data_IF_122559081958
#
_entry.id   IF_122559081958
#
_cell.length_a   1.000
_cell.length_b   1.000
_cell.length_c   1.000
_cell.angle_alpha   90.00
_cell.angle_beta   90.00
_cell.angle_gamma   90.00
#
_symmetry.space_group_name_H-M   'P 1'
#
loop_
_entity.id
_entity.type
_entity.pdbx_description
1 polymer ?
#
# COMPACT_ATOMS: atom_id res chain seq x y z
N UNK A 1 12.46 8.78 35.12
CA UNK A 1 11.03 9.36 34.55
C UNK A 1 10.64 7.86 33.62
N UNK A 2 9.77 7.44 33.66
CA UNK A 2 9.59 6.55 32.05
C UNK A 2 8.81 7.52 31.43
N UNK A 3 8.80 7.52 30.19
CA UNK A 3 8.30 8.83 29.11
C UNK A 3 6.74 8.04 28.81
N UNK A 4 5.70 9.39 29.29
CA UNK A 4 4.23 9.15 28.78
C UNK A 4 3.47 8.31 27.98
N UNK A 5 2.76 7.37 28.30
CA UNK A 5 2.24 6.99 26.63
C UNK A 5 1.56 7.85 25.99
N UNK A 6 2.24 7.40 24.54
CA UNK A 6 1.59 8.26 23.43
C UNK A 6 0.35 8.48 23.18
N UNK A 7 -0.44 9.36 22.42
CA UNK A 7 -1.88 9.21 21.76
C UNK A 7 -1.90 8.55 20.02
N UNK A 8 -1.95 7.45 19.96
CA UNK A 8 -1.74 7.09 18.63
C UNK A 8 -2.98 7.22 18.19
N UNK A 9 -3.56 8.17 18.66
CA UNK A 9 -5.34 8.14 17.80
C UNK A 9 -4.90 9.38 17.00
N UNK A 10 -5.94 9.08 15.71
CA UNK A 10 -5.69 9.93 14.45
C UNK A 10 -6.41 11.61 14.49
N UNK A 11 -7.35 11.76 15.63
CA UNK A 11 -7.79 13.13 16.04
C UNK A 11 -7.11 13.32 17.40
N UNK A 12 -6.10 13.05 17.96
CA UNK A 12 -5.20 13.03 18.95
C UNK A 12 -4.21 14.45 19.09
N UNK A 13 -3.81 14.81 20.24
CA UNK A 13 -2.35 15.80 19.81
C UNK A 13 -1.10 15.25 19.16
N UNK A 14 -1.23 14.76 19.25
CA UNK A 14 0.48 14.04 18.45
C UNK A 14 -0.08 13.84 16.66
N UNK A 15 -1.35 13.75 16.29
CA UNK A 15 -1.81 14.45 15.21
C UNK A 15 -0.89 15.71 14.76
N UNK A 16 -1.63 17.01 16.00
CA UNK A 16 -0.93 17.97 15.48
C UNK A 16 0.72 17.99 15.71
N UNK A 17 1.03 17.39 16.17
CA UNK A 17 2.68 17.79 16.77
C UNK A 17 3.54 16.84 15.14
N UNK A 18 2.90 15.96 14.86
CA UNK A 18 3.57 15.75 13.63
C UNK A 18 3.10 16.64 12.53
N UNK A 19 2.18 17.32 12.21
CA UNK A 19 2.81 17.98 11.34
C UNK A 19 3.38 19.22 11.69
N UNK A 20 3.40 19.93 13.00
CA UNK A 20 3.94 20.67 13.50
C UNK A 20 5.70 20.23 13.21
N UNK A 21 5.56 19.02 13.66
CA UNK A 21 7.60 18.54 13.12
C UNK A 21 7.75 18.06 11.79
N UNK A 22 7.01 18.49 11.25
CA UNK A 22 7.33 18.34 9.50
C UNK A 22 6.80 16.95 9.18
N UNK A 23 6.56 16.12 9.96
CA UNK A 23 6.76 14.75 9.65
C UNK A 23 5.31 14.74 8.94
N UNK A 24 4.12 15.14 8.45
CA UNK A 24 3.21 14.51 7.91
C UNK A 24 3.50 15.16 6.18
N UNK A 25 3.12 13.98 5.41
CA UNK A 25 3.36 14.38 4.09
C UNK A 25 4.71 14.53 3.84
N UNK A 26 6.01 14.16 4.65
CA UNK A 26 6.99 14.57 4.40
C UNK A 26 8.07 13.88 3.35
N UNK A 27 8.99 14.15 3.00
CA UNK A 27 9.98 13.57 2.02
C UNK A 27 11.00 12.73 2.72
N UNK A 28 10.56 11.30 1.90
CA UNK A 28 10.78 10.36 2.74
C UNK A 28 12.21 9.84 2.14
N UNK A 29 12.99 9.24 2.79
CA UNK A 29 14.06 8.56 2.06
C UNK A 29 13.85 7.62 1.13
N UNK A 30 14.76 7.78 0.31
CA UNK A 30 14.56 6.55 -0.78
C UNK A 30 15.62 5.86 -1.39
N UNK A 31 16.04 5.10 -1.43
CA UNK A 31 17.48 4.48 -1.99
C UNK A 31 17.51 4.95 -3.86
N UNK A 32 19.03 5.14 -4.21
CA UNK A 32 19.26 5.43 -5.23
C UNK A 32 18.60 4.18 -6.23
N UNK A 33 18.23 4.03 -7.14
CA UNK A 33 18.19 3.36 -8.51
C UNK A 33 18.47 3.51 -9.59
N UNK A 34 19.17 3.12 -10.48
CA UNK A 34 18.87 3.62 -11.75
C UNK A 34 17.71 3.62 -12.75
N UNK A 35 17.12 4.69 -13.02
CA UNK A 35 15.78 4.94 -14.10
C UNK A 35 15.39 3.88 -14.47
N UNK A 36 16.21 3.16 -15.48
CA UNK A 36 15.69 1.92 -16.74
C UNK A 36 15.47 0.87 -16.25
N UNK A 37 16.35 0.79 -14.73
CA UNK A 37 16.25 -0.42 -14.10
C UNK A 37 14.91 -0.90 -13.04
N UNK A 38 15.07 0.59 -12.94
CA UNK A 38 13.45 0.77 -11.95
C UNK A 38 12.24 0.64 -13.07
N UNK A 39 12.31 1.01 -14.35
CA UNK A 39 11.13 1.08 -14.82
C UNK A 39 11.10 -0.25 -15.04
N UNK A 40 11.76 -1.41 -15.52
CA UNK A 40 11.60 -2.95 -15.89
C UNK A 40 11.29 -3.64 -14.67
N UNK A 41 11.09 -3.00 -13.39
CA UNK A 41 10.98 -3.60 -12.42
C UNK A 41 9.57 -3.23 -12.19
N UNK A 42 8.99 -2.36 -12.70
CA UNK A 42 7.63 -1.75 -12.68
C UNK A 42 6.63 -2.68 -13.59
N UNK A 43 7.16 -3.60 -14.10
CA UNK A 43 6.39 -4.26 -15.51
C UNK A 43 4.99 -5.25 -14.32
N UNK A 44 4.52 -5.00 -14.77
CA UNK A 44 2.56 -5.97 -14.27
C UNK A 44 3.07 -7.26 -15.22
N UNK A 45 1.97 -8.35 -14.70
CA UNK A 45 1.54 -9.50 -15.73
C UNK A 45 0.53 -9.83 -15.30
N UNK A 46 -0.45 -9.83 -15.64
CA UNK A 46 -1.76 -10.69 -15.98
C UNK A 46 -1.94 -12.62 -15.70
N UNK A 47 -0.77 -12.72 -16.97
CA UNK A 47 -1.08 -14.33 -16.93
C UNK A 47 -0.52 -15.04 -15.66
N UNK A 48 0.85 -14.10 -15.09
CA UNK A 48 1.79 -14.50 -13.61
C UNK A 48 0.80 -14.09 -12.43
N UNK A 49 -0.02 -13.40 -12.44
CA UNK A 49 -0.60 -12.95 -11.59
C UNK A 49 -1.53 -14.23 -10.70
N UNK A 50 -2.30 -14.58 -12.34
CA UNK A 50 -3.49 -14.80 -12.76
C UNK A 50 -2.81 -16.53 -12.07
N UNK A 51 -1.76 -17.08 -12.41
CA UNK A 51 -1.34 -17.92 -12.04
C UNK A 51 -1.60 -18.22 -10.53
N UNK A 52 -0.82 -16.89 -9.95
CA UNK A 52 -0.59 -17.36 -8.26
C UNK A 52 -2.00 -17.36 -7.53
N UNK A 53 -2.95 -16.34 -8.01
CA UNK A 53 -4.58 -16.59 -7.63
C UNK A 53 -5.27 -17.55 -7.84
N UNK A 54 -5.23 -18.01 -9.23
CA UNK A 54 -5.48 -20.07 -9.33
C UNK A 54 -4.84 -20.94 -8.40
N UNK A 55 -3.50 -20.59 -8.06
CA UNK A 55 -2.90 -22.16 -7.10
C UNK A 55 -3.70 -21.61 -5.67
N UNK A 56 -3.79 -20.43 -5.71
CA UNK A 56 -3.69 -20.12 -3.86
C UNK A 56 -5.62 -20.64 -3.98
N UNK A 57 -6.34 -20.74 -4.59
CA UNK A 57 -7.55 -20.71 -4.73
C UNK A 57 -7.68 -22.29 -4.85
N UNK A 58 -6.84 -22.79 -5.58
CA UNK A 58 -6.92 -24.70 -5.37
C UNK A 58 -6.90 -25.10 -3.95
N UNK A 59 -5.69 -24.03 -3.17
CA UNK A 59 -5.10 -24.71 -2.18
C UNK A 59 -6.11 -24.39 -1.36
N UNK A 60 -7.17 -23.15 -1.09
CA UNK A 60 -8.31 -23.29 -0.12
C UNK A 60 -9.38 -24.10 -0.72
N UNK A 61 -9.54 -24.07 -1.60
CA UNK A 61 -10.86 -25.22 -2.29
C UNK A 61 -10.06 -26.89 -1.62
N UNK A 62 -9.19 -26.80 -2.27
CA UNK A 62 -8.15 -28.73 -1.20
C UNK A 62 -8.59 -28.36 -0.07
N UNK A 63 -7.78 -27.22 0.75
CA UNK A 63 -7.68 -27.07 2.42
C UNK A 63 -9.14 -27.50 2.76
N UNK A 64 -10.63 -26.80 1.95
CA UNK A 64 -11.55 -26.78 2.04
C UNK A 64 -12.78 -28.52 2.42
N UNK A 65 -11.98 -28.65 0.85
CA UNK A 65 -12.45 -30.05 1.07
C UNK A 65 -12.29 -31.27 2.23
N UNK A 66 -10.83 -31.11 2.12
CA UNK A 66 -10.11 -31.80 3.29
C UNK A 66 -10.49 -31.42 4.74
N UNK A 67 -11.25 -30.33 4.95
CA UNK A 67 -11.87 -30.04 6.35
C UNK A 67 -13.25 -30.35 6.16
N UNK A 68 -13.82 -30.09 5.08
CA UNK A 68 -15.06 -30.93 5.06
C UNK A 68 -15.27 -32.39 5.33
N UNK A 69 -14.84 -32.92 4.74
CA UNK A 69 -14.56 -34.83 4.82
C UNK A 69 -13.84 -34.93 6.24
N UNK A 70 -13.03 -34.43 6.99
CA UNK A 70 -12.52 -34.53 8.42
C UNK A 70 -13.68 -34.25 9.54
N UNK A 71 -14.86 -33.68 9.40
CA UNK A 71 -15.66 -32.79 9.86
C UNK A 71 -15.87 -34.81 10.58
N UNK A 72 -16.05 -34.14 12.12
CA UNK A 72 -16.82 -35.15 13.24
C UNK A 72 -15.38 -36.29 13.26
N UNK A 73 -14.37 -35.34 12.81
CA UNK A 73 -13.45 -36.64 13.41
C UNK A 73 -11.94 -35.73 14.01
N UNK A 74 -11.07 -36.24 14.56
CA UNK A 74 -10.20 -35.33 15.28
C UNK A 74 -9.15 -34.91 14.15
N UNK A 75 -8.72 -35.25 12.82
CA UNK A 75 -8.63 -34.59 11.70
C UNK A 75 -9.12 -33.53 11.25
N UNK A 76 -10.72 -33.08 11.61
CA UNK A 76 -11.01 -31.49 11.55
C UNK A 76 -9.87 -30.50 11.79
N UNK A 77 -9.45 -30.44 12.98
CA UNK A 77 -8.67 -29.30 13.83
C UNK A 77 -7.72 -29.30 12.86
N UNK A 78 -6.79 -29.75 12.13
CA UNK A 78 -5.34 -29.26 11.70
C UNK A 78 -6.60 -29.16 9.80
N UNK A 79 -6.86 -30.07 9.45
CA UNK A 79 -7.71 -29.26 8.33
C UNK A 79 -7.92 -27.86 8.59
N UNK A 80 -8.77 -28.03 9.88
CA UNK A 80 -9.64 -26.37 9.45
C UNK A 80 -8.13 -25.55 9.67
N UNK A 81 -7.48 -25.98 10.50
CA UNK A 81 -5.85 -24.90 10.59
C UNK A 81 -5.81 -24.11 9.84
N UNK A 82 -5.39 -25.17 8.33
CA UNK A 82 -4.63 -25.07 7.46
C UNK A 82 -5.73 -24.03 6.52
N UNK A 83 -7.22 -24.45 6.38
CA UNK A 83 -8.14 -23.95 5.50
C UNK A 83 -8.28 -22.70 5.74
N UNK A 84 -8.10 -22.13 7.41
CA UNK A 84 -8.53 -20.77 8.06
C UNK A 84 -6.86 -20.43 7.89
N UNK A 85 -5.49 -20.67 7.54
CA UNK A 85 -5.07 -19.97 7.05
C UNK A 85 -4.43 -19.44 5.76
N UNK A 86 -4.99 -20.05 4.85
CA UNK A 86 -5.00 -20.23 3.45
C UNK A 86 -6.51 -19.31 3.06
N UNK A 87 -7.29 -19.07 3.43
CA UNK A 87 -8.88 -18.23 3.64
C UNK A 87 -8.33 -16.97 3.65
N UNK A 88 -8.06 -16.95 5.60
CA UNK A 88 -7.75 -15.58 6.16
C UNK A 88 -6.45 -14.76 5.94
N UNK A 89 -5.50 -15.77 6.20
CA UNK A 89 -4.29 -15.47 6.21
C UNK A 89 -3.58 -15.01 5.12
N UNK A 90 -3.46 -15.64 4.12
CA UNK A 90 -3.12 -15.80 2.53
C UNK A 90 -4.00 -14.71 1.79
N UNK A 91 -5.53 -14.16 2.32
CA UNK A 91 -5.73 -13.41 1.93
C UNK A 91 -5.34 -12.01 1.99
N UNK A 92 -4.57 -11.68 3.20
CA UNK A 92 -4.46 -10.72 3.41
C UNK A 92 -2.82 -9.78 2.68
N UNK A 93 -2.25 -10.41 1.98
CA UNK A 93 -0.90 -9.87 0.77
C UNK A 93 -1.84 -9.55 -0.22
N UNK A 94 -3.09 -9.95 -0.18
CA UNK A 94 -3.71 -10.39 -1.88
C UNK A 94 -5.00 -9.05 -2.00
N UNK A 95 -5.50 -8.84 -0.55
CA UNK A 95 -6.21 -7.52 -0.75
C UNK A 95 -5.05 -6.24 -0.90
N UNK A 96 -4.32 -6.18 0.13
CA UNK A 96 -3.13 -5.56 0.33
C UNK A 96 -2.33 -5.18 -1.36
N UNK A 97 -2.25 -6.29 -2.17
CA UNK A 97 -1.53 -6.03 -3.42
C UNK A 97 -2.68 -5.41 -4.44
N UNK A 98 -3.45 -6.12 -4.31
CA UNK A 98 -4.67 -5.68 -5.32
C UNK A 98 -5.19 -4.56 -5.04
N UNK A 99 -5.03 -4.22 -4.17
CA UNK A 99 -5.53 -2.29 -3.61
C UNK A 99 -4.48 -2.01 -3.78
N UNK A 100 -3.32 -1.47 -4.04
CA UNK A 100 -2.41 -1.16 -4.89
C UNK A 100 -2.93 -1.13 -6.30
N UNK A 101 -3.34 -1.83 -6.65
CA UNK A 101 -3.34 -2.21 -8.58
C UNK A 101 -1.85 -2.46 -9.05
N UNK A 102 -1.22 -2.94 -8.29
CA UNK A 102 0.35 -3.21 -9.12
C UNK A 102 0.36 -4.99 -9.48
N UNK A 103 -0.67 -5.70 -8.55
CA UNK A 103 -0.27 -6.65 -9.03
C UNK A 103 -0.84 -7.44 -10.62
N UNK A 104 -2.20 -6.57 -10.91
CA UNK A 104 -2.18 -7.23 -12.61
C UNK A 104 -2.08 -6.13 -12.97
N UNK A 105 -1.62 -6.04 -14.68
CA UNK A 105 -1.73 -5.19 -15.13
C UNK A 105 -3.22 -4.83 -15.82
N UNK A 106 -3.98 -5.21 -15.97
CA UNK A 106 -5.62 -4.91 -16.34
C UNK A 106 -6.20 -4.51 -14.83
N UNK A 107 -6.83 -3.43 -14.83
CA UNK A 107 -7.06 -2.60 -13.68
C UNK A 107 -8.29 -3.42 -12.86
N UNK A 108 -8.95 -4.40 -13.90
CA UNK A 108 -10.49 -4.71 -13.06
C UNK A 108 -10.08 -6.06 -12.36
N UNK A 109 -8.99 -6.67 -13.15
CA UNK A 109 -8.82 -8.27 -12.55
C UNK A 109 -8.17 -7.57 -10.89
N UNK A 110 -7.52 -6.56 -11.06
CA UNK A 110 -6.90 -6.46 -9.11
C UNK A 110 -7.78 -6.07 -8.68
N UNK A 111 -9.58 -5.72 -8.83
CA UNK A 111 -10.38 -5.08 -8.05
C UNK A 111 -11.49 -6.91 -7.99
N UNK A 112 -11.33 -7.83 -8.89
CA UNK A 112 -11.80 -8.87 -8.61
C UNK A 112 -11.50 -9.71 -7.72
N UNK A 113 -9.75 -9.83 -7.81
CA UNK A 113 -8.98 -10.36 -6.38
C UNK A 113 -9.70 -9.41 -5.02
N UNK A 114 -9.16 -8.38 -4.88
CA UNK A 114 -9.59 -7.17 -4.14
C UNK A 114 -10.72 -7.20 -3.12
N UNK A 115 -11.96 -7.67 -3.89
CA UNK A 115 -13.42 -7.51 -3.12
C UNK A 115 -13.28 -8.57 -2.42
N UNK A 116 -12.87 -9.91 -3.15
CA UNK A 116 -12.97 -10.97 -2.24
C UNK A 116 -12.02 -11.16 -1.00
N UNK A 117 -11.05 -11.03 -1.83
CA UNK A 117 -9.88 -11.28 -0.16
C UNK A 117 -9.92 -9.78 0.75
N UNK A 118 -10.53 -8.60 0.96
CA UNK A 118 -11.33 -8.26 1.54
C UNK A 118 -12.46 -8.53 2.46
N UNK A 119 -13.40 -9.54 2.01
CA UNK A 119 -14.49 -9.68 2.46
C UNK A 119 -14.26 -10.80 3.42
N UNK A 120 -12.95 -11.48 3.12
CA UNK A 120 -12.77 -12.59 3.57
C UNK A 120 -12.14 -12.38 5.00
N UNK A 121 -11.34 -11.23 5.00
CA UNK A 121 -10.70 -10.61 6.32
C UNK A 121 -11.62 -9.43 6.76
N UNK A 122 -12.78 -9.32 6.66
CA UNK A 122 -13.74 -8.25 7.17
C UNK A 122 -13.38 -6.35 7.27
N UNK A 123 -12.77 -6.87 6.11
CA UNK A 123 -11.70 -5.27 5.35
C UNK A 123 -13.13 -4.49 4.28
N UNK A 124 -13.28 -3.86 5.57
CA UNK A 124 -14.47 -2.70 3.93
C UNK A 124 -13.11 -2.07 3.23
N UNK A 125 -13.55 -2.35 1.57
CA UNK A 125 -12.48 -1.80 0.74
C UNK A 125 -12.44 -0.62 0.81
N UNK A 126 -13.39 0.37 0.67
CA UNK A 126 -12.90 1.82 0.94
C UNK A 126 -12.46 2.34 1.69
N UNK A 127 -12.42 1.93 2.92
CA UNK A 127 -11.51 2.23 4.29
C UNK A 127 -10.45 1.59 4.60
N UNK A 128 -9.88 0.43 3.91
CA UNK A 128 -8.62 0.07 4.00
C UNK A 128 -8.02 0.45 3.19
N UNK A 129 -8.36 0.44 1.71
CA UNK A 129 -7.81 1.58 0.69
C UNK A 129 -6.98 2.94 0.93
N UNK A 130 -7.72 3.21 1.60
CA UNK A 130 -7.66 4.92 1.88
C UNK A 130 -6.78 4.77 3.46
N UNK A 131 -6.95 4.22 4.68
CA UNK A 131 -6.10 3.86 5.53
C UNK A 131 -4.69 3.39 5.02
N UNK A 132 -4.60 2.38 4.42
CA UNK A 132 -3.30 2.26 3.20
C UNK A 132 -2.58 3.35 2.75
N UNK A 133 -3.53 3.66 2.37
CA UNK A 133 -3.16 5.22 1.36
C UNK A 133 -1.86 5.79 2.55
N UNK A 134 -2.69 6.59 3.71
CA UNK A 134 -2.16 7.29 4.40
C UNK A 134 -0.89 6.12 5.04
N UNK A 135 -1.31 4.98 5.18
CA UNK A 135 -0.03 4.12 6.35
C UNK A 135 1.19 4.82 4.94
N UNK A 136 1.23 4.11 3.79
CA UNK A 136 2.38 4.64 3.02
C UNK A 136 2.82 6.08 2.69
N UNK A 137 1.96 7.03 3.48
CA UNK A 137 1.74 8.40 3.65
C UNK A 137 2.94 8.37 4.57
N UNK A 138 2.79 7.92 5.75
CA UNK A 138 3.04 8.35 6.91
C UNK A 138 3.25 7.46 7.85
N UNK A 139 4.14 6.41 7.39
CA UNK A 139 4.60 5.05 7.92
C UNK A 139 4.98 4.96 8.92
N UNK A 140 4.17 4.83 10.17
CA UNK A 140 4.92 4.50 11.78
C UNK A 140 4.95 6.00 12.14
N UNK A 141 4.23 6.68 11.52
CA UNK A 141 4.05 8.41 12.20
C UNK A 141 3.08 8.46 13.35
N UNK A 142 3.42 8.57 14.56
CA UNK A 142 2.20 8.33 15.78
C UNK A 142 1.59 9.55 15.39
N UNK A 143 0.12 9.43 15.50
CA UNK A 143 -0.82 10.42 15.35
C UNK A 143 -1.83 10.79 13.89
N UNK A 144 -0.62 9.92 12.90
CA UNK A 144 -1.13 10.06 11.25
C UNK A 144 -1.21 8.64 10.97
N UNK A 145 -0.92 7.42 11.45
CA UNK A 145 -0.57 6.30 10.65
C UNK A 145 -1.73 5.51 11.65
N UNK A 146 -2.76 5.48 10.24
CA UNK A 146 -3.92 4.32 11.24
C UNK A 146 -3.64 2.91 11.41
N UNK A 147 -2.21 2.31 10.60
CA UNK A 147 -1.87 1.22 11.37
C UNK A 147 -0.87 0.72 11.58
N UNK A 148 -0.51 1.27 13.09
CA UNK A 148 -0.41 1.14 13.90
C UNK A 148 -0.45 0.32 14.99
N UNK A 149 0.42 -1.52 14.24
CA UNK A 149 -0.73 -2.19 15.11
C UNK A 149 0.05 -2.22 16.84
N UNK A 150 1.42 -1.89 16.90
CA UNK A 150 2.14 -2.33 18.10
C UNK A 150 2.24 -0.65 18.81
N UNK A 151 1.19 -0.20 19.33
CA UNK A 151 1.63 0.95 19.89
C UNK A 151 2.25 0.84 21.24
N UNK A 152 2.80 2.11 21.40
CA UNK A 152 3.85 2.00 23.02
C UNK A 152 3.61 2.35 24.27
N UNK A 153 3.54 1.83 25.28
CA UNK A 153 4.03 0.60 25.97
C UNK A 153 3.59 -0.17 25.06
N UNK A 154 4.10 -1.82 24.38
CA UNK A 154 3.27 -2.71 24.00
C UNK A 154 2.97 -3.50 24.57
N UNK A 155 1.45 -3.65 24.46
CA UNK A 155 0.80 -4.89 25.74
C UNK A 155 0.70 -5.77 25.07
N UNK A 156 2.09 -7.04 25.15
CA UNK A 156 2.41 -8.36 25.26
C UNK A 156 1.21 -9.86 24.82
N UNK A 157 0.23 -8.78 26.20
CA UNK A 157 -0.54 -9.96 26.47
C UNK A 157 -1.76 -10.30 25.58
N UNK A 158 -2.29 -8.62 25.20
CA UNK A 158 -2.91 -8.46 24.30
C UNK A 158 -2.78 -8.31 23.02
N UNK A 159 -1.15 -8.63 22.36
CA UNK A 159 -0.87 -8.78 21.31
C UNK A 159 -0.76 -10.63 21.10
N UNK A 160 -0.41 -11.73 22.49
CA UNK A 160 -0.40 -13.21 21.81
C UNK A 160 -1.93 -13.17 21.90
N UNK A 161 -3.19 -12.40 22.63
CA UNK A 161 -4.27 -13.04 22.45
C UNK A 161 -4.74 -12.49 21.07
N UNK A 162 -4.41 -11.64 20.62
CA UNK A 162 -4.49 -11.15 19.09
C UNK A 162 -4.20 -11.81 18.31
N UNK A 163 -3.14 -12.93 18.31
CA UNK A 163 -2.51 -14.08 17.52
C UNK A 163 -3.98 -14.53 16.80
N UNK A 164 -4.77 -15.07 17.54
CA UNK A 164 -6.38 -15.44 17.24
C UNK A 164 -7.32 -14.84 16.63
N UNK A 165 -7.21 -13.23 16.28
CA UNK A 165 -7.98 -12.65 16.41
C UNK A 165 -9.44 -12.01 17.23
N UNK A 166 -9.04 -12.52 18.43
CA UNK A 166 -9.96 -12.74 19.67
C UNK A 166 -10.49 -11.21 20.06
N UNK A 167 -9.44 -10.20 20.02
CA UNK A 167 -9.74 -8.36 19.99
C UNK A 167 -10.05 -8.23 18.94
N UNK A 168 -9.49 -8.11 18.12
CA UNK A 168 -9.98 -7.28 16.40
C UNK A 168 -10.65 -7.71 15.36
N UNK A 169 -10.83 -9.23 15.50
CA UNK A 169 -12.24 -9.28 13.97
C UNK A 169 -13.48 -8.79 14.82
N UNK A 170 -14.05 -9.30 16.66
CA UNK A 170 -14.95 -8.05 16.69
C UNK A 170 -14.89 -7.08 17.11
N UNK A 171 -13.98 -6.31 16.74
CA UNK A 171 -13.64 -4.66 16.57
C UNK A 171 -14.26 -4.48 15.34
N UNK A 172 -13.41 -4.89 13.81
CA UNK A 172 -14.09 -5.12 12.68
C UNK A 172 -15.43 -4.87 12.24
N UNK A 173 -16.07 -5.87 13.27
CA UNK A 173 -18.10 -6.48 12.90
C UNK A 173 -18.40 -5.46 13.76
N UNK A 174 -17.77 -5.11 14.93
CA UNK A 174 -18.27 -3.77 15.67
C UNK A 174 -18.45 -2.16 15.09
N UNK A 175 -17.46 -2.54 14.12
CA UNK A 175 -16.92 -1.17 13.34
C UNK A 175 -17.62 -1.06 11.85
N UNK A 176 -18.02 -2.45 11.33
CA UNK A 176 -18.81 -3.05 10.06
C UNK A 176 -20.50 -2.54 10.53
N UNK A 177 -21.11 -2.69 11.48
CA UNK A 177 -22.14 -2.39 12.17
C UNK A 177 -22.24 -0.76 12.22
N UNK A 178 -21.53 0.39 12.99
CA UNK A 178 -21.41 0.88 13.00
C UNK A 178 -21.98 1.85 11.88
N UNK A 179 -20.63 1.56 10.68
CA UNK A 179 -20.50 2.05 9.16
C UNK A 179 -22.20 1.77 8.57
N UNK A 180 -22.44 0.68 8.89
CA UNK A 180 -23.67 0.88 8.29
C UNK A 180 -25.14 0.85 8.42
N UNK A 181 -24.85 1.42 9.41
CA UNK A 181 -25.94 2.38 10.34
C UNK A 181 -25.67 4.01 10.08
N UNK A 182 -25.12 4.65 9.17
CA UNK A 182 -24.64 5.70 9.03
C UNK A 182 -23.52 6.26 10.26
N UNK A 183 -23.32 5.87 11.01
CA UNK A 183 -22.19 6.01 11.95
C UNK A 183 -20.57 5.97 11.65
N UNK A 184 -19.99 6.79 10.78
CA UNK A 184 -18.31 6.66 11.06
C UNK A 184 -17.74 6.93 11.76
N UNK A 185 -16.74 6.24 12.18
CA UNK A 185 -15.84 6.39 12.89
C UNK A 185 -14.73 8.04 12.69
N UNK A 186 -14.37 8.83 13.68
CA UNK A 186 -13.84 10.03 13.36
C UNK A 186 -12.43 9.96 12.60
N UNK A 187 -11.82 8.85 13.14
CA UNK A 187 -10.26 8.38 12.39
C UNK A 187 -10.69 8.29 10.24
N UNK A 188 -11.86 6.99 10.48
CA UNK A 188 -11.89 7.23 9.06
C UNK A 188 -12.59 8.32 8.15
N UNK A 189 -13.65 9.52 8.79
CA UNK A 189 -14.02 10.66 8.06
C UNK A 189 -12.06 11.38 8.38
N UNK A 190 -11.06 11.27 8.55
CA UNK A 190 -10.35 11.70 8.13
C UNK A 190 -9.27 11.62 6.94
N UNK A 191 -9.44 10.25 6.90
CA UNK A 191 -8.37 9.95 5.71
C UNK A 191 -9.26 9.22 4.51
N UNK A 192 -10.55 9.31 4.80
CA UNK A 192 -11.62 8.54 3.80
C UNK A 192 -11.67 10.31 2.99
N UNK A 193 -11.94 10.32 2.02
CA UNK A 193 -12.47 11.40 1.30
C UNK A 193 -14.15 11.50 1.39
N UNK A 194 -14.82 12.66 1.85
CA UNK A 194 -16.13 12.61 2.10
C UNK A 194 -17.01 12.61 0.99
N UNK A 195 -16.47 12.63 -0.47
CA UNK A 195 -17.46 11.69 -1.43
C UNK A 195 -17.75 10.31 -1.47
N UNK A 196 -16.83 9.84 -0.79
CA UNK A 196 -16.61 8.40 -0.72
C UNK A 196 -17.30 8.05 0.47
N UNK A 197 -17.90 8.58 2.06
CA UNK A 197 -18.37 8.08 2.89
C UNK A 197 -19.50 7.45 2.53
N UNK A 198 -20.42 7.67 1.57
CA UNK A 198 -21.78 6.84 1.37
C UNK A 198 -21.32 5.36 0.61
N UNK A 199 -20.31 4.92 0.18
CA UNK A 199 -19.34 4.20 -0.59
C UNK A 199 -19.45 3.11 0.60
N UNK A 200 -18.48 3.79 1.76
CA UNK A 200 -18.55 3.22 3.03
C UNK A 200 -19.81 2.62 3.54
N UNK A 201 -20.70 3.21 3.56
CA UNK A 201 -21.81 2.76 4.23
C UNK A 201 -22.44 1.49 3.37
N UNK A 202 -22.27 1.36 1.95
CA UNK A 202 -23.09 0.81 1.34
C UNK A 202 -21.93 -0.55 1.30
N UNK A 203 -21.05 -0.95 1.02
CA UNK A 203 -19.82 -1.65 1.71
C UNK A 203 -20.21 -2.45 2.95
N UNK A 204 -20.35 -2.04 3.66
CA UNK A 204 -20.63 -2.19 5.63
C UNK A 204 -22.20 -2.82 4.94
N UNK A 205 -23.15 -2.26 4.56
CA UNK A 205 -24.31 -2.92 4.31
C UNK A 205 -23.95 -4.12 3.94
N UNK A 206 -23.40 -4.66 2.70
CA UNK A 206 -22.94 -5.49 1.95
C UNK A 206 -22.48 -6.44 2.89
N UNK A 207 -21.45 -6.43 3.44
CA UNK A 207 -20.73 -6.99 4.37
C UNK A 207 -21.83 -7.68 5.43
N UNK A 208 -22.64 -6.97 5.99
CA UNK A 208 -23.83 -7.20 7.20
C UNK A 208 -24.59 -8.34 6.35
N UNK A 209 -25.17 -8.22 5.01
CA UNK A 209 -25.86 -9.07 4.64
C UNK A 209 -25.39 -10.05 4.23
N UNK A 210 -23.78 -10.24 3.92
CA UNK A 210 -23.22 -11.72 3.54
C UNK A 210 -23.34 -11.96 4.96
N UNK A 211 -22.86 -12.00 6.25
CA UNK A 211 -22.35 -12.39 7.63
C UNK A 211 -24.08 -13.06 8.43
N UNK A 212 -25.04 -12.19 8.00
CA UNK A 212 -26.54 -12.38 8.33
C UNK A 212 -26.90 -13.71 7.13
N UNK A 213 -26.77 -13.91 6.30
CA UNK A 213 -26.37 -15.12 5.19
C UNK A 213 -25.81 -16.13 5.98
N UNK A 214 -24.51 -16.07 6.07
CA UNK A 214 -23.97 -17.30 6.94
C UNK A 214 -24.61 -17.44 8.10
N UNK A 215 -25.09 -16.83 8.72
CA UNK A 215 -25.71 -17.02 10.20
C UNK A 215 -26.97 -17.91 10.05
N UNK A 216 -27.72 -17.16 8.93
CA UNK A 216 -29.46 -17.83 8.72
C UNK A 216 -29.04 -19.34 8.13
N UNK A 217 -27.69 -19.26 7.48
CA UNK A 217 -27.77 -20.78 6.89
C UNK A 217 -27.44 -21.57 7.91
N UNK A 218 -26.47 -20.87 9.11
CA UNK A 218 -26.47 -22.02 10.30
C UNK A 218 -27.88 -22.31 10.70
N UNK A 219 -28.85 -21.38 11.15
CA UNK A 219 -30.24 -21.89 11.52
C UNK A 219 -30.83 -23.31 10.74
N UNK A 220 -30.33 -22.50 9.42
CA UNK A 220 -31.41 -24.05 8.58
C UNK A 220 -30.80 -24.76 8.94
N UNK A 221 -29.36 -25.02 8.64
CA UNK A 221 -28.75 -26.12 8.69
C UNK A 221 -28.61 -26.95 10.27
N UNK A 222 -29.39 -26.37 11.43
CA UNK A 222 -29.00 -26.53 12.56
C UNK A 222 -27.79 -26.78 12.72
N UNK A 223 -26.70 -26.32 12.64
CA UNK A 223 -25.44 -26.45 12.12
C UNK A 223 -24.18 -25.57 12.06
N UNK A 224 -23.24 -25.64 13.03
CA UNK A 224 -21.94 -23.77 12.47
C UNK A 224 -21.58 -24.37 10.78
N UNK A 225 -21.45 -25.46 10.55
CA UNK A 225 -20.85 -25.61 9.52
C UNK A 225 -20.56 -24.58 8.09
N UNK A 226 -21.91 -23.55 8.29
CA UNK A 226 -21.42 -22.52 6.67
C UNK A 226 -21.52 -21.20 7.73
N UNK A 227 -21.00 -21.16 9.08
CA UNK A 227 -19.65 -20.39 9.96
C UNK A 227 -18.27 -20.63 9.63
N UNK A 228 -18.34 -21.91 9.81
CA UNK A 228 -16.73 -22.38 9.49
C UNK A 228 -16.38 -22.54 8.37
N UNK A 229 -17.00 -22.82 7.32
CA UNK A 229 -15.91 -22.00 6.02
C UNK A 229 -16.40 -20.51 5.47
N UNK A 230 -17.05 -19.57 5.80
CA UNK A 230 -17.20 -18.39 5.11
C UNK A 230 -16.38 -16.88 6.17
N UNK A 231 -17.05 -17.04 7.38
CA UNK A 231 -16.87 -16.06 8.17
C UNK A 231 -15.82 -16.25 9.65
N UNK A 232 -15.67 -17.75 10.00
CA UNK A 232 -15.01 -18.25 11.15
C UNK A 232 -13.60 -18.23 10.64
N UNK A 233 -13.43 -18.70 9.25
CA UNK A 233 -11.60 -18.67 9.00
C UNK A 233 -11.03 -17.44 9.32
N UNK A 234 -12.17 -15.90 9.10
CA UNK A 234 -11.34 -14.80 9.53
C UNK A 234 -11.10 -14.81 11.08
N UNK A 235 -11.85 -15.59 11.57
CA UNK A 235 -10.89 -15.84 13.26
C UNK A 235 -9.93 -16.88 13.24
N UNK A 236 -10.41 -18.12 13.60
CA UNK A 236 -9.11 -19.00 13.26
C UNK A 236 -8.30 -19.10 12.51
N UNK A 237 -8.33 -18.58 11.06
CA UNK A 237 -7.07 -18.05 10.25
C UNK A 237 -6.04 -16.83 10.49
N UNK A 238 -6.58 -16.10 11.73
CA UNK A 238 -5.96 -14.53 11.94
C UNK A 238 -4.40 -14.74 12.13
N UNK A 239 -4.00 -16.23 12.58
CA UNK A 239 -2.48 -16.43 13.26
C UNK A 239 -1.51 -15.97 11.88
N UNK A 240 -1.66 -16.42 10.60
CA UNK A 240 -1.25 -16.66 9.93
C UNK A 240 -0.87 -15.33 9.21
N UNK A 241 -2.16 -14.65 9.24
CA UNK A 241 -1.85 -13.00 8.82
C UNK A 241 -1.32 -12.12 9.93
N UNK A 242 -1.49 -12.58 11.01
CA UNK A 242 -0.70 -11.94 12.24
C UNK A 242 0.97 -12.62 12.54
N UNK A 243 0.86 -13.49 11.87
CA UNK A 243 2.95 -14.49 11.67
C UNK A 243 3.08 -13.48 10.88
N UNK A 244 2.35 -13.21 9.32
CA UNK A 244 3.80 -12.08 8.46
C UNK A 244 3.08 -10.28 8.64
N UNK A 245 2.19 -10.05 9.25
CA UNK A 245 1.90 -8.69 9.22
C UNK A 245 3.25 -7.94 10.25
N UNK A 246 3.27 -8.97 11.87
CA UNK A 246 3.74 -8.75 13.07
C UNK A 246 5.60 -8.06 12.09
N UNK A 247 5.50 -9.22 11.22
CA UNK A 247 7.47 -8.52 10.42
C UNK A 247 7.65 -7.60 10.37
N UNK A 248 6.41 -6.97 9.52
CA UNK A 248 6.79 -5.61 8.62
C UNK A 248 7.35 -4.30 9.62
N UNK A 249 6.45 -4.31 10.78
CA UNK A 249 7.12 -2.69 11.81
C UNK A 249 7.47 -2.91 13.17
N UNK A 250 6.72 -3.97 13.67
CA UNK A 250 6.74 -4.76 15.04
C UNK A 250 8.49 -4.05 15.61
N UNK A 251 8.11 -3.62 16.69
CA UNK A 251 10.06 -3.27 17.38
C UNK A 251 10.57 -2.53 16.70
N UNK A 252 10.02 -1.65 15.63
CA UNK A 252 11.40 -0.78 14.79
C UNK A 252 10.35 0.76 14.85
N UNK A 253 11.17 1.53 14.62
CA UNK A 253 11.32 3.04 15.05
C UNK A 253 10.13 4.00 14.58
N UNK A 254 9.53 4.95 15.63
CA UNK A 254 8.43 5.73 15.20
C UNK A 254 8.84 7.06 14.54
N UNK A 255 7.96 7.62 13.70
CA UNK A 255 8.51 8.61 13.45
C UNK A 255 9.80 9.77 12.91
N UNK A 256 10.22 8.53 12.22
CA UNK A 256 11.25 8.34 11.20
C UNK A 256 10.86 8.75 9.67
N UNK A 257 11.20 9.50 9.18
CA UNK A 257 11.25 9.73 7.24
C UNK A 257 12.29 8.99 6.84
N UNK A 258 12.44 7.62 7.14
CA UNK A 258 13.37 6.92 6.70
C UNK A 258 12.64 5.40 6.90
N UNK A 259 12.07 4.78 5.61
CA UNK A 259 11.60 3.01 5.96
C UNK A 259 12.86 2.30 6.07
N UNK A 260 13.83 2.44 6.31
CA UNK A 260 15.25 1.22 6.72
C UNK A 260 15.33 1.37 8.43
N UNK A 261 14.70 2.09 8.84
CA UNK A 261 14.64 2.70 10.53
C UNK A 261 12.81 1.95 10.97
N UNK A 262 11.99 1.89 10.13
CA UNK A 262 10.47 1.68 10.49
C UNK A 262 10.34 0.56 10.25
N UNK A 263 10.52 -0.19 9.18
CA UNK A 263 10.24 -1.45 7.86
C UNK A 263 11.57 -2.62 8.47
N UNK A 264 10.99 -3.95 7.78
CA UNK A 264 11.77 -4.61 7.91
C UNK A 264 11.50 -5.91 6.74
N UNK A 265 13.24 -6.10 6.01
CA UNK A 265 13.58 -7.17 5.24
C UNK A 265 13.46 -8.44 5.84
N UNK A 266 12.50 -9.11 5.83
CA UNK A 266 13.71 -11.07 6.19
C UNK A 266 13.27 -12.28 5.20
N UNK A 267 14.26 -12.54 5.31
CA UNK A 267 14.06 -13.87 4.51
C UNK A 267 13.41 -14.92 4.66
N UNK A 268 12.35 -15.54 3.99
CA UNK A 268 11.73 -16.80 4.14
C UNK A 268 11.69 -17.55 3.20
N UNK A 269 11.35 -18.84 3.40
CA UNK A 269 11.20 -19.89 2.75
C UNK A 269 9.98 -19.56 1.49
N UNK A 270 10.53 -20.60 0.54
CA UNK A 270 9.67 -20.55 -0.85
C UNK A 270 8.00 -20.90 -0.49
N UNK A 271 7.70 -21.22 0.50
CA UNK A 271 5.99 -21.37 0.81
C UNK A 271 5.81 -20.21 0.81
N UNK A 272 6.56 -19.53 2.24
CA UNK A 272 6.10 -18.42 2.82
C UNK A 272 5.92 -17.13 1.73
N UNK A 273 6.92 -17.10 1.16
CA UNK A 273 7.37 -16.15 -0.17
C UNK A 273 6.04 -16.13 -1.08
N UNK A 274 5.24 -17.50 -1.48
CA UNK A 274 4.26 -17.72 -2.06
C UNK A 274 2.97 -17.06 -1.26
N UNK A 275 2.99 -17.40 -0.52
CA UNK A 275 1.71 -17.11 0.83
C UNK A 275 1.58 -15.94 1.29
N UNK A 276 2.79 -15.14 1.07
CA UNK A 276 2.59 -13.62 1.84
C UNK A 276 2.77 -12.92 0.03
N UNK A 277 3.02 -13.32 -0.66
CA UNK A 277 3.23 -13.02 -2.38
C UNK A 277 4.37 -12.07 -1.79
N UNK A 278 5.78 -12.61 -1.62
CA UNK A 278 7.05 -11.58 -1.22
C UNK A 278 6.94 -9.95 -0.63
N UNK A 279 5.67 -10.29 0.29
CA UNK A 279 5.58 -8.97 1.20
C UNK A 279 6.89 -9.25 2.67
N UNK A 280 7.48 -10.16 2.37
CA UNK A 280 8.83 -9.58 3.22
C UNK A 280 9.66 -9.22 2.65
N UNK A 281 9.78 -8.68 1.23
CA UNK A 281 10.50 -7.28 1.22
C UNK A 281 9.93 -5.89 1.68
N UNK A 282 9.68 -5.94 2.95
CA UNK A 282 8.62 -4.81 3.56
C UNK A 282 9.06 -3.11 2.87
N UNK A 283 10.38 -3.18 3.02
CA UNK A 283 11.13 -2.15 3.02
C UNK A 283 11.02 -1.56 1.67
N UNK A 284 11.28 -2.58 0.82
CA UNK A 284 11.41 -2.54 -0.53
C UNK A 284 10.05 -1.56 -1.46
N UNK A 285 8.85 -2.57 -0.78
CA UNK A 285 7.51 -2.37 -0.92
C UNK A 285 7.05 -1.02 -0.48
N UNK A 286 7.86 0.10 0.44
CA UNK A 286 7.27 0.75 1.12
C UNK A 286 7.76 1.85 0.66
N UNK A 287 9.04 1.61 0.18
CA UNK A 287 9.85 2.73 -0.62
C UNK A 287 9.89 3.04 -2.28
N UNK A 288 9.22 2.05 -2.75
CA UNK A 288 8.63 1.59 -4.14
C UNK A 288 7.40 0.91 -3.93
N UNK A 289 6.30 1.25 -3.20
CA UNK A 289 4.93 0.81 -3.59
C UNK A 289 4.56 0.41 -4.93
N UNK A 290 5.05 1.06 -5.85
CA UNK A 290 4.09 0.66 -7.43
C UNK A 290 4.78 -0.38 -7.91
N UNK A 291 6.04 -1.23 -7.53
CA UNK A 291 6.63 -2.45 -7.94
C UNK A 291 5.95 -3.56 -7.51
N UNK A 292 5.30 -4.43 -8.62
CA UNK A 292 4.67 -5.05 -7.59
C UNK A 292 5.42 -6.40 -7.72
N UNK A 293 4.65 -6.97 -6.48
CA UNK A 293 5.25 -8.04 -4.85
C UNK A 293 6.33 -9.04 -6.05
N UNK A 294 6.24 -9.22 -7.02
CA UNK A 294 7.17 -10.61 -7.93
C UNK A 294 7.86 -9.97 -7.90
N UNK A 295 8.69 -8.74 -8.44
CA UNK A 295 9.79 -8.22 -8.66
C UNK A 295 10.29 -7.28 -7.42
N UNK A 296 9.39 -7.48 -6.14
CA UNK A 296 10.41 -7.43 -5.32
C UNK A 296 11.76 -7.79 -4.86
N UNK A 297 12.30 -9.20 -4.94
CA UNK A 297 13.23 -9.64 -4.89
C UNK A 297 14.61 -9.12 -5.93
N UNK A 298 13.55 -8.98 -7.20
CA UNK A 298 15.02 -8.05 -7.88
C UNK A 298 15.10 -6.91 -7.46
N UNK A 299 13.75 -5.94 -7.47
CA UNK A 299 14.49 -5.24 -6.49
C UNK A 299 15.03 -4.49 -5.09
N UNK A 300 15.11 -5.85 -4.43
CA UNK A 300 15.85 -5.95 -3.25
C UNK A 300 17.39 -6.05 -3.71
N UNK A 301 17.57 -6.64 -4.40
CA UNK A 301 18.97 -7.31 -4.92
C UNK A 301 19.43 -5.83 -5.61
N UNK A 302 18.41 -5.08 -5.93
CA UNK A 302 19.60 -3.94 -7.05
C UNK A 302 19.51 -2.51 -5.71
N UNK A 303 18.81 -2.33 -4.99
CA UNK A 303 19.01 -1.29 -4.00
C UNK A 303 20.08 -2.22 -2.80
N UNK A 304 20.12 -3.40 -2.17
CA UNK A 304 20.74 -4.07 -1.17
C UNK A 304 21.61 -3.49 -0.65
N UNK A 305 22.83 -2.90 -1.42
CA UNK A 305 23.91 -2.06 -0.43
C UNK A 305 23.44 -0.79 0.35
N UNK A 306 22.37 0.01 -0.01
CA UNK A 306 21.88 0.66 0.68
C UNK A 306 20.84 0.48 1.84
N UNK A 307 20.35 -0.94 1.85
CA UNK A 307 19.52 -1.70 3.05
C UNK A 307 20.59 -2.00 4.05
N UNK A 308 19.48 -1.66 5.49
CA UNK A 308 19.95 -2.83 6.66
C UNK A 308 20.05 -3.96 5.77
N UNK A 309 21.02 -4.86 7.00
CA UNK A 309 21.35 -6.75 6.87
C UNK A 309 19.39 -7.21 7.22
N UNK A 310 18.77 -7.86 6.17
CA UNK A 310 17.52 -8.86 6.22
C UNK A 310 17.64 -9.40 7.44
N UNK A 311 16.83 -9.51 8.30
CA UNK A 311 16.55 -10.87 9.06
C UNK A 311 16.97 -12.19 8.44
N UNK A 312 17.59 -13.39 8.78
CA UNK A 312 18.11 -14.35 8.22
C UNK A 312 17.09 -15.17 7.98
N UNK A 313 15.98 -14.98 8.84
CA UNK A 313 15.08 -15.72 8.78
C UNK A 313 13.78 -15.52 9.41
N UNK A 314 12.28 -15.87 9.24
CA UNK A 314 11.58 -15.72 10.73
C UNK A 314 11.86 -15.83 11.67
N UNK A 315 12.41 -16.93 12.25
CA UNK A 315 12.71 -17.10 13.58
C UNK A 315 13.60 -16.08 14.21
N UNK A 316 14.82 -15.51 12.95
CA UNK A 316 15.62 -14.51 13.87
C UNK A 316 14.78 -13.02 13.75
N UNK A 317 13.55 -13.09 13.05
CA UNK A 317 13.22 -11.61 12.94
C UNK A 317 12.02 -12.01 14.44
N UNK A 318 11.43 -12.97 14.20
CA UNK A 318 10.90 -13.08 16.05
C UNK A 318 11.68 -12.86 17.17
N UNK A 319 12.78 -13.17 17.19
CA UNK A 319 13.59 -13.09 18.62
C UNK A 319 13.75 -11.63 18.47
N UNK A 320 14.16 -10.49 17.14
CA UNK A 320 14.20 -9.19 17.25
C UNK A 320 12.86 -8.89 17.69
N UNK A 321 11.59 -9.12 17.08
CA UNK A 321 10.65 -8.37 17.63
C UNK A 321 10.32 -8.44 19.18
N UNK A 322 10.33 -9.99 19.86
CA UNK A 322 10.20 -10.34 20.88
C UNK A 322 10.95 -9.49 21.96
N UNK A 323 12.52 -9.56 21.62
CA UNK A 323 13.40 -8.55 22.48
C UNK A 323 13.03 -7.19 22.16
N UNK A 324 12.55 -6.52 21.09
CA UNK A 324 12.04 -5.20 20.90
C UNK A 324 10.68 -5.37 21.71
N UNK A 325 9.70 -5.71 21.97
CA UNK A 325 8.01 -5.58 22.55
C UNK A 325 8.66 -6.09 23.63
N UNK A 326 9.61 -6.90 24.47
CA UNK A 326 9.92 -6.85 25.66
C UNK A 326 10.29 -5.55 26.68
N UNK A 327 11.48 -4.70 25.72
CA UNK A 327 11.53 -3.48 25.85
C UNK A 327 10.67 -2.54 25.96
N UNK A 328 9.74 -2.31 24.89
CA UNK A 328 9.09 -1.55 24.80
C UNK A 328 7.83 -1.57 25.37
N UNK A 329 7.67 -2.87 26.14
CA UNK A 329 6.49 -2.58 27.15
C UNK A 329 6.78 -2.26 28.11
N UNK A 330 7.82 -2.62 28.71
CA UNK A 330 8.64 -1.19 30.16
C UNK A 330 9.43 0.06 29.71
N UNK A 331 9.79 0.05 28.72
CA UNK A 331 10.47 1.10 28.28
C UNK A 331 10.13 1.92 27.17
N UNK A 332 9.35 2.42 26.59
CA UNK A 332 8.52 2.80 25.45
C UNK A 332 9.39 3.81 24.57
N UNK A 333 10.62 3.96 25.24
CA UNK A 333 11.25 4.65 24.16
C UNK A 333 13.03 3.56 23.67
N UNK A 334 12.71 2.56 24.09
CA UNK A 334 13.42 1.26 23.72
C UNK A 334 13.60 1.30 22.31
N UNK A 335 14.51 1.33 21.82
CA UNK A 335 14.87 0.69 20.22
C UNK A 335 15.99 0.12 19.90
N UNK A 336 15.91 -1.15 18.98
CA UNK A 336 16.31 -2.05 18.41
C UNK A 336 17.76 -1.30 17.93
N UNK A 337 19.08 -1.58 18.45
CA UNK A 337 21.09 -1.50 18.08
C UNK A 337 20.69 -2.25 16.40
N UNK A 338 19.70 -1.45 15.37
CA UNK A 338 20.33 -1.31 14.08
C UNK A 338 20.91 -0.66 13.26
N UNK A 339 21.35 -1.33 12.37
CA UNK A 339 22.44 -0.07 11.34
C UNK A 339 21.60 -0.45 10.27
N UNK A 340 21.63 1.09 9.92
CA UNK A 340 21.39 1.15 8.40
C UNK A 340 22.45 2.14 8.03
N UNK A 341 22.99 1.81 6.41
CA UNK A 341 24.08 2.22 5.97
C UNK A 341 23.60 3.87 5.95
N UNK A 342 24.60 4.54 5.78
CA UNK A 342 24.68 5.53 5.93
C UNK A 342 23.74 6.44 4.26
N UNK A 343 22.76 7.67 4.25
CA UNK A 343 22.71 7.53 3.30
C UNK A 343 23.37 7.99 1.88
N UNK A 344 23.21 7.22 0.62
CA UNK A 344 23.46 7.78 -0.53
C UNK A 344 22.80 9.29 -0.37
N UNK A 345 23.36 10.38 -0.85
CA UNK A 345 22.61 11.39 -1.08
C UNK A 345 22.51 11.29 -2.62
N UNK A 346 21.15 11.24 -2.90
CA UNK A 346 20.39 11.49 -4.76
C UNK A 346 20.04 13.03 -4.72
N UNK A 347 21.43 13.62 -4.83
CA UNK A 347 21.60 15.15 -5.24
C UNK A 347 21.93 15.15 -6.44
N UNK A 348 21.25 15.67 -7.65
CA UNK A 348 21.33 16.08 -8.55
C UNK A 348 20.69 16.05 -9.95
N UNK A 349 19.19 16.68 -9.74
CA UNK A 349 18.89 17.05 -11.15
C UNK A 349 19.08 18.53 -11.86
N UNK A 350 20.09 18.70 -12.22
CA UNK A 350 20.06 19.95 -13.28
C UNK A 350 19.59 19.60 -14.75
N UNK A 351 18.35 19.68 -15.48
CA UNK A 351 18.72 20.08 -16.79
C UNK A 351 18.71 22.09 -16.58
N UNK A 352 19.12 22.60 -16.84
CA UNK A 352 19.36 23.74 -17.21
C UNK A 352 18.50 24.47 -18.37
N UNK A 353 17.23 24.26 -18.44
CA UNK A 353 16.86 24.68 -19.37
C UNK A 353 16.59 25.88 -20.06
N UNK A 354 17.52 26.47 -21.17
CA UNK A 354 17.04 28.28 -21.75
C UNK A 354 15.66 28.30 -21.88
N UNK A 355 15.09 29.25 -21.36
CA UNK A 355 13.92 29.80 -21.80
C UNK A 355 14.02 30.45 -22.60
N UNK A 356 13.43 30.44 -24.09
CA UNK A 356 13.26 31.92 -25.07
C UNK A 356 12.31 32.28 -25.66
N UNK A 357 11.33 33.43 -25.73
CA UNK A 357 10.53 33.25 -25.88
C UNK A 357 9.12 32.90 -25.38
N UNK A 358 9.27 32.31 -24.49
CA UNK A 358 8.04 31.79 -23.66
C UNK A 358 8.09 29.98 -23.91
N UNK A 359 9.15 29.34 -24.53
CA UNK A 359 9.54 28.12 -25.05
C UNK A 359 10.12 27.79 -23.82
N UNK A 360 10.43 26.61 -23.29
CA UNK A 360 11.34 26.01 -22.93
C UNK A 360 12.16 24.45 -23.40
N UNK A 361 13.25 24.53 -24.49
CA UNK A 361 13.65 23.48 -25.05
C UNK A 361 14.24 22.45 -23.93
N UNK A 362 13.68 21.33 -24.14
CA UNK A 362 13.86 20.11 -22.95
C UNK A 362 14.71 18.76 -23.69
N UNK A 363 14.55 18.37 -25.23
CA UNK A 363 15.39 17.40 -25.17
C UNK A 363 15.44 17.37 -26.94
N UNK A 364 16.56 16.07 -27.85
CA UNK A 364 15.79 15.49 -28.38
C UNK A 364 14.67 14.79 -28.40
N UNK A 365 13.99 14.40 -29.69
CA UNK A 365 13.04 13.23 -29.83
C UNK A 365 13.53 11.65 -29.25
N UNK A 366 14.50 11.63 -29.75
CA UNK A 366 15.25 10.69 -29.70
C UNK A 366 15.44 9.90 -28.42
N UNK A 367 15.92 11.28 -27.26
CA UNK A 367 16.61 11.08 -26.13
C UNK A 367 15.33 10.75 -25.18
N UNK A 368 14.10 10.65 -25.60
CA UNK A 368 13.05 10.10 -25.19
C UNK A 368 12.25 9.16 -25.62
N UNK A 369 12.17 7.74 -25.24
CA UNK A 369 11.49 7.00 -25.58
C UNK A 369 10.19 6.79 -25.41
N UNK A 370 9.36 5.78 -25.76
CA UNK A 370 7.91 6.08 -25.64
C UNK A 370 8.09 4.69 -24.17
N UNK A 371 6.99 5.69 -23.56
CA UNK A 371 6.66 5.17 -22.17
C UNK A 371 8.12 6.10 -21.23
N UNK A 372 8.82 6.94 -21.78
CA UNK A 372 9.93 7.72 -20.40
C UNK A 372 8.92 9.24 -20.68
N UNK A 373 9.68 9.88 -19.98
CA UNK A 373 9.49 10.96 -19.06
C UNK A 373 10.59 11.84 -18.61
N UNK A 374 10.42 13.26 -18.70
CA UNK A 374 11.96 14.00 -18.10
C UNK A 374 10.94 15.70 -17.45
N UNK A 375 11.47 15.57 -16.37
CA UNK A 375 11.37 16.51 -15.63
C UNK A 375 12.08 18.11 -16.50
N UNK A 376 11.92 18.99 -16.02
CA UNK A 376 12.14 20.51 -16.60
C UNK A 376 11.95 21.02 -15.15
N UNK A 377 13.58 21.49 -14.59
CA UNK A 377 13.46 22.26 -13.11
C UNK A 377 13.88 23.25 -13.40
N UNK A 378 13.06 24.74 -13.16
CA UNK A 378 13.42 25.88 -13.45
C UNK A 378 12.22 26.45 -13.19
N UNK A 379 10.97 26.65 -13.15
CA UNK A 379 9.40 27.34 -13.06
C UNK A 379 9.07 27.12 -11.77
N UNK A 380 8.51 28.10 -11.13
CA UNK A 380 7.62 28.42 -9.79
C UNK A 380 7.31 26.38 -9.73
N UNK A 381 6.76 25.61 -10.51
CA UNK A 381 6.49 24.46 -10.16
C UNK A 381 7.47 23.51 -11.47
N UNK A 382 8.07 22.32 -10.98
CA UNK A 382 8.30 21.48 -12.11
C UNK A 382 7.39 21.00 -13.23
N UNK A 383 7.76 20.69 -14.48
CA UNK A 383 7.02 20.60 -15.92
C UNK A 383 7.69 19.34 -16.17
N UNK A 384 6.36 18.03 -16.15
CA UNK A 384 7.11 16.55 -17.01
C UNK A 384 6.51 16.49 -18.05
N UNK A 385 7.36 16.62 -19.01
CA UNK A 385 7.48 15.85 -20.51
C UNK A 385 7.29 14.63 -20.70
N UNK A 386 6.31 14.01 -21.17
CA UNK A 386 5.83 12.66 -21.17
C UNK A 386 5.64 12.12 -22.15
N UNK A 387 6.56 11.44 -22.91
CA UNK A 387 5.93 10.13 -24.26
C UNK A 387 5.34 9.30 -24.15
N UNK A 388 3.55 9.27 -24.45
CA UNK A 388 2.92 8.18 -24.07
C UNK A 388 3.32 7.10 -24.93
N UNK A 389 3.11 5.70 -24.23
CA UNK A 389 3.10 4.38 -24.40
C UNK A 389 2.99 4.44 -26.59
N UNK A 390 1.71 5.01 -27.23
CA UNK A 390 1.42 5.37 -28.34
C UNK A 390 2.12 6.37 -28.99
N UNK A 391 3.50 7.04 -28.52
CA UNK A 391 4.23 8.36 -28.48
C UNK A 391 3.92 9.16 -28.76
N UNK A 392 2.86 9.32 -28.45
CA UNK A 392 2.47 11.17 -28.27
C UNK A 392 3.50 11.79 -27.26
N UNK A 393 3.34 13.29 -27.69
CA UNK A 393 4.19 13.93 -26.66
C UNK A 393 3.15 14.89 -25.75
N UNK A 394 3.52 14.88 -24.53
CA UNK A 394 2.63 15.85 -23.72
C UNK A 394 3.21 16.10 -22.75
N UNK A 395 3.07 17.22 -21.83
CA UNK A 395 3.46 17.87 -20.49
C UNK A 395 2.55 18.63 -19.53
N UNK A 396 2.67 17.98 -18.75
CA UNK A 396 1.91 18.12 -17.53
C UNK A 396 2.58 18.63 -16.15
N UNK A 397 2.03 19.24 -15.39
CA UNK A 397 2.54 19.76 -13.99
C UNK A 397 3.52 18.95 -13.24
N UNK A 398 4.66 18.59 -12.64
CA UNK A 398 5.72 17.58 -12.19
C UNK A 398 5.55 17.60 -10.74
N UNK A 399 4.15 18.35 -10.04
CA UNK A 399 4.28 17.62 -8.67
C UNK A 399 2.79 17.16 -8.59
N UNK A 400 2.63 15.79 -8.08
CA UNK A 400 1.26 15.41 -7.96
C UNK A 400 0.38 16.10 -6.83
N UNK A 401 -1.11 16.29 -7.55
CA UNK A 401 -1.95 16.98 -6.49
C UNK A 401 -2.67 16.19 -5.56
N UNK A 402 -1.97 15.05 -5.41
CA UNK A 402 -2.53 14.64 -3.99
C UNK A 402 -1.88 14.68 -3.20
N UNK A 403 -0.42 14.82 -3.10
CA UNK A 403 0.76 14.98 -2.01
C UNK A 403 2.11 15.95 -2.73
N UNK A 404 2.16 17.05 -2.24
CA UNK A 404 2.81 18.32 -2.41
C UNK A 404 4.15 18.26 -2.68
N UNK A 405 4.62 17.16 -2.37
CA UNK A 405 6.19 16.50 -2.18
C UNK A 405 6.54 15.58 -3.11
N UNK A 406 5.55 14.85 -4.12
CA UNK A 406 5.81 13.79 -4.79
C UNK A 406 5.90 14.52 -5.85
N UNK A 407 7.26 13.95 -6.68
CA UNK A 407 7.56 14.27 -8.07
C UNK A 407 7.05 13.36 -8.58
N UNK A 408 6.25 13.73 -10.22
CA UNK A 408 5.50 12.66 -10.86
C UNK A 408 6.91 11.69 -11.68
N UNK A 409 7.61 12.51 -12.05
CA UNK A 409 8.57 12.28 -13.08
C UNK A 409 9.56 11.18 -12.62
N UNK A 410 9.59 10.64 -11.16
CA UNK A 410 9.74 9.40 -10.25
C UNK A 410 8.79 7.60 -10.77
N UNK A 411 7.63 8.55 -11.07
CA UNK A 411 6.55 7.85 -11.58
C UNK A 411 6.70 7.23 -12.47
N UNK A 412 5.40 6.43 -13.22
CA UNK A 412 5.75 5.70 -14.64
C UNK A 412 4.49 6.27 -15.78
N UNK A 413 4.50 5.74 -16.71
CA UNK A 413 3.69 5.93 -17.90
C UNK A 413 2.73 4.83 -18.01
N UNK A 414 1.58 5.00 -18.11
CA UNK A 414 0.74 3.40 -18.07
C UNK A 414 -0.13 3.85 -19.28
N UNK A 415 0.10 3.58 -20.67
CA UNK A 415 -0.70 3.47 -21.44
C UNK A 415 -0.29 5.21 -21.85
N UNK A 416 -1.81 5.80 -21.66
CA UNK A 416 -1.57 7.45 -22.27
C UNK A 416 -1.77 7.99 -20.94
N UNK A 417 -1.25 7.23 -19.27
CA UNK A 417 -1.72 7.93 -18.19
C UNK A 417 -0.53 7.81 -17.79
N UNK A 418 -0.05 8.85 -16.99
CA UNK A 418 0.85 9.36 -15.82
C UNK A 418 0.49 8.76 -14.32
N UNK A 419 1.27 7.37 -14.10
CA UNK A 419 1.49 6.50 -12.77
C UNK A 419 1.91 7.46 -11.69
N UNK A 420 1.52 8.58 -10.64
CA UNK A 420 2.36 8.57 -9.56
C UNK A 420 3.15 7.60 -8.70
N UNK A 421 4.60 7.67 -8.33
CA UNK A 421 5.06 6.94 -7.63
C UNK A 421 5.23 6.40 -6.17
N UNK A 422 3.97 7.11 -5.17
CA UNK A 422 3.66 6.94 -4.44
C UNK A 422 2.74 6.24 -3.95
N UNK A 423 1.60 6.69 -4.66
CA UNK A 423 0.18 5.90 -3.93
C UNK A 423 -0.57 5.50 -5.61
N UNK A 424 0.67 5.21 -6.64
CA UNK A 424 -0.29 4.81 -7.97
C UNK A 424 -1.82 5.52 -8.32
N UNK A 425 -1.68 6.86 -8.15
CA UNK A 425 -2.88 8.09 -8.42
C UNK A 425 -2.25 8.38 -10.42
N UNK A 426 -3.44 8.09 -11.04
CA UNK A 426 -3.33 8.24 -12.74
C UNK A 426 -3.73 9.88 -12.85
N UNK A 427 -3.17 10.44 -13.87
CA UNK A 427 -3.58 11.30 -14.47
C UNK A 427 -3.62 10.77 -15.94
N UNK A 428 -4.73 11.46 -16.80
CA UNK A 428 -4.96 11.42 -18.31
C UNK A 428 -3.89 12.38 -18.70
N UNK A 429 -2.82 11.68 -19.57
CA UNK A 429 -2.13 12.88 -19.72
C UNK A 429 -2.31 14.04 -20.99
N UNK A 430 -3.49 13.50 -21.79
CA UNK A 430 -4.19 14.46 -22.95
C UNK A 430 -4.70 15.93 -21.89
N UNK A 431 -5.47 15.63 -21.21
CA UNK A 431 -5.81 16.91 -20.29
C UNK A 431 -5.75 17.15 -18.95
N UNK A 432 -4.69 15.83 -17.78
CA UNK A 432 -4.52 15.99 -16.80
C UNK A 432 -5.61 15.40 -15.64
N UNK A 433 -6.51 15.31 -16.34
CA UNK A 433 -7.74 14.89 -15.79
C UNK A 433 -7.18 13.96 -14.68
N UNK A 434 -7.48 13.53 -13.77
CA UNK A 434 -7.56 12.00 -12.20
C UNK A 434 -8.22 11.28 -13.29
N UNK A 435 -7.36 9.62 -13.43
CA UNK A 435 -8.47 8.43 -14.07
C UNK A 435 -8.47 7.54 -13.09
N UNK A 436 -7.24 8.08 -12.08
CA UNK A 436 -7.10 6.65 -10.72
C UNK A 436 -7.18 7.22 -9.68
N UNK A 437 -7.88 6.81 -8.44
CA UNK A 437 -7.84 7.73 -6.97
C UNK A 437 -6.43 7.16 -6.46
N UNK A 438 -5.48 7.71 -5.63
CA UNK A 438 -6.46 8.43 -4.64
C UNK A 438 -6.46 9.98 -5.20
N UNK A 439 -6.06 10.61 -5.79
CA UNK A 439 -5.58 11.54 -6.94
C UNK A 439 -7.51 12.04 -7.44
N UNK A 440 -7.57 13.36 -6.97
CA UNK A 440 -9.15 14.37 -7.36
C UNK A 440 -9.20 15.41 -8.14
N UNK A 441 -7.71 16.01 -8.18
CA UNK A 441 -7.72 17.24 -8.62
C UNK A 441 -6.89 16.78 -9.91
N UNK A 442 -7.08 17.77 -11.21
CA UNK A 442 -6.16 17.71 -11.99
C UNK A 442 -5.13 18.20 -12.46
N UNK A 443 -3.70 17.43 -12.86
CA UNK A 443 -2.36 18.37 -13.50
C UNK A 443 -3.02 19.63 -14.57
N UNK A 444 -2.34 20.76 -14.05
CA UNK A 444 -2.04 21.59 -15.23
C UNK A 444 -1.11 20.83 -16.65
N UNK A 445 -1.86 21.20 -17.83
CA UNK A 445 -1.29 20.85 -18.96
C UNK A 445 -0.42 21.86 -19.60
N UNK A 446 0.71 21.38 -20.28
CA UNK A 446 1.27 22.56 -21.41
C UNK A 446 1.51 22.47 -22.90
N UNK A 447 1.32 23.09 -23.20
CA UNK A 447 1.77 23.06 -24.86
C UNK A 447 2.87 22.65 -25.09
N UNK A 448 3.07 21.21 -25.94
CA UNK A 448 4.45 20.84 -26.71
C UNK A 448 4.03 21.19 -27.94
N UNK A 449 5.42 21.12 -28.49
CA UNK A 449 6.02 21.11 -29.99
C UNK A 449 7.09 20.88 -30.44
N UNK A 450 7.22 19.91 -31.48
CA UNK A 450 8.25 19.53 -32.09
C UNK A 450 8.86 20.53 -33.19
N UNK A 451 10.12 21.15 -32.87
CA UNK A 451 11.08 22.09 -34.04
C UNK A 451 12.02 21.33 -34.23
N UNK A 452 12.44 20.65 -35.35
CA UNK A 452 13.67 20.34 -36.30
C UNK A 452 13.98 19.27 -35.19
N UNK A 453 13.52 18.26 -34.92
CA UNK A 453 13.58 17.16 -33.78
C UNK A 453 14.30 17.46 -32.28
N UNK A 454 13.58 18.43 -31.89
CA UNK A 454 13.63 19.00 -30.65
C UNK A 454 12.47 19.15 -30.01
N UNK A 455 12.49 18.59 -28.85
CA UNK A 455 10.83 19.21 -28.12
C UNK A 455 11.19 20.28 -26.82
N UNK A 456 10.28 20.94 -27.21
CA UNK A 456 9.70 22.31 -26.50
C UNK A 456 8.41 22.47 -26.03
N UNK A 457 8.35 22.63 -24.70
CA UNK A 457 7.44 23.07 -23.76
C UNK A 457 7.09 24.88 -23.27
N UNK A 458 5.78 25.09 -23.82
CA UNK A 458 5.28 26.46 -23.32
C UNK A 458 5.48 26.83 -21.79
N UNK A 459 6.26 27.76 -21.17
CA UNK A 459 6.83 27.43 -19.81
C UNK A 459 5.22 28.40 -18.75
N UNK A 460 4.56 28.57 -19.73
CA UNK A 460 2.62 28.95 -19.37
C UNK A 460 1.68 27.42 -19.77
N UNK A 461 0.92 26.98 -18.40
CA UNK A 461 0.14 25.92 -18.70
C UNK A 461 -0.99 26.76 -19.56
N UNK A 462 -1.61 25.37 -20.24
CA UNK A 462 -2.67 25.97 -20.86
C UNK A 462 -4.18 26.50 -20.18
N UNK A 463 -4.71 27.44 -20.57
CA UNK A 463 -6.21 28.00 -19.81
C UNK A 463 -6.84 26.18 -20.06
N UNK A 464 -7.47 26.55 -18.42
CA UNK A 464 -8.44 25.58 -18.40
C UNK A 464 -9.64 25.82 -19.42
N UNK A 465 -9.82 24.59 -19.96
CA UNK A 465 -11.10 24.24 -20.76
C UNK A 465 -12.06 24.35 -19.63
N UNK A 466 -13.05 25.90 -19.57
CA UNK A 466 -13.52 26.09 -18.18
C UNK A 466 -14.59 24.98 -18.36
N UNK A 467 -14.99 24.11 -17.42
CA UNK A 467 -16.11 23.56 -16.90
C UNK A 467 -17.14 24.26 -16.91
N UNK A 468 -17.92 23.91 -17.63
CA UNK A 468 -19.36 24.73 -17.42
C UNK A 468 -20.10 23.80 -16.44
N UNK A 469 -20.41 24.94 -15.31
CA UNK A 469 -21.58 23.79 -14.41
C UNK A 469 -22.76 23.41 -15.00
N UNK A 470 -23.12 22.20 -14.93
CA UNK A 470 -24.20 21.25 -14.89
C UNK A 470 -24.95 21.19 -13.80
#
# INVERSE_FOLDING_TARGET
>A
MTAPARDYSLTGPESQRAIERGLADADWYRSPIDPARLAELHQRSDLRTGIDVVLWLMLVVGAGSWAWVALGSWWAIPAFVVYGALYGGAADPRWHECGHGTAFRTSWLNELVYFPASFMLLREPTVWRWSHVRHHSDTIVVGRDAEIVFPRPIDVRAWTVNLFGVTSVPALVRRIVRHACDRLDADVAGYVPSELHRRVVWEARSYLVGIVGVLAACVVTAGLVPLLFVVGPTFYGAWLMAFFGTTQHAGLREDVLDHRWNTRTVYMNPVFRFLYLNMNYHIEHHMFPTVPYRNLPALHGAIRDDLPEPSPSTWAAYREIWTAARGQATEPTFELDRVVPESVSSTTRAATSVEHGGWIDVCAVADLAPGAMRSIDGSDSPIVVCRASSGEMHAVAGICTHSRRVQLVDGAIVGDELECPKHNGRFRLADGSPSRQPVTEGLATYEVQIDADRIRVRSVPNQASGSTPA
#
